data_IF_008395964901
#
_entry.id   IF_008395964901
#
_cell.length_a   1.000
_cell.length_b   1.000
_cell.length_c   1.000
_cell.angle_alpha   90.00
_cell.angle_beta   90.00
_cell.angle_gamma   90.00
#
_symmetry.space_group_name_H-M   'P 1'
#
loop_
_entity.id
_entity.type
_entity.pdbx_description
1 polymer ?
#
# COMPACT_ATOMS: atom_id res chain seq x y z
N UNK A 1 -16.81 -14.94 -2.04
CA UNK A 1 -16.76 -13.28 -1.31
C UNK A 1 -15.73 -13.80 -0.04
N UNK A 2 -15.00 -12.50 0.13
CA UNK A 2 -14.04 -12.56 1.58
C UNK A 2 -14.59 -12.28 2.78
N UNK A 3 -13.31 -12.20 3.53
CA UNK A 3 -14.10 -11.76 4.87
C UNK A 3 -14.57 -10.18 5.17
N UNK A 4 -15.53 -9.57 5.81
CA UNK A 4 -16.15 -8.59 6.21
C UNK A 4 -14.98 -8.23 7.20
N UNK A 5 -14.22 -7.08 7.11
CA UNK A 5 -13.52 -6.91 7.96
C UNK A 5 -14.33 -5.35 9.13
N UNK A 6 -14.76 -4.63 7.97
CA UNK A 6 -15.66 -3.41 8.88
C UNK A 6 -17.00 -3.85 7.95
N UNK A 7 -18.22 -3.10 8.88
CA UNK A 7 -19.74 -3.01 8.96
C UNK A 7 -19.61 -2.07 9.89
N UNK A 8 -20.34 -0.66 9.03
CA UNK A 8 -20.87 0.38 10.03
C UNK A 8 -21.60 1.01 9.27
N UNK A 9 -22.75 1.52 10.33
CA UNK A 9 -23.85 2.61 9.19
C UNK A 9 -23.82 3.98 10.08
N UNK A 10 -23.64 4.73 9.41
CA UNK A 10 -23.67 6.63 9.76
C UNK A 10 -24.63 7.14 9.01
N UNK A 11 -24.43 8.44 9.28
CA UNK A 11 -25.63 9.49 7.89
C UNK A 11 -25.42 9.50 6.71
N UNK A 12 -24.07 8.89 6.51
CA UNK A 12 -23.83 8.44 5.14
C UNK A 12 -24.43 7.29 4.22
N UNK A 13 -24.11 6.47 5.51
CA UNK A 13 -24.95 4.71 4.48
C UNK A 13 -24.86 3.52 5.42
N UNK A 14 -24.57 2.42 4.80
CA UNK A 14 -24.12 1.83 5.35
C UNK A 14 -22.64 1.22 4.30
N UNK A 15 -21.53 1.43 5.25
CA UNK A 15 -20.30 0.99 5.00
C UNK A 15 -19.76 -0.29 4.75
N UNK A 16 -19.30 -1.02 4.24
CA UNK A 16 -18.60 -2.72 4.06
C UNK A 16 -17.25 -2.44 3.72
N UNK A 17 -16.49 -3.12 4.50
CA UNK A 17 -15.16 -2.89 3.88
C UNK A 17 -15.21 -5.13 3.89
N UNK A 18 -14.77 -5.16 2.57
CA UNK A 18 -14.51 -6.37 2.66
C UNK A 18 -12.95 -6.99 2.09
N UNK A 19 -12.22 -7.99 2.61
CA UNK A 19 -11.22 -8.16 2.48
C UNK A 19 -11.00 -10.12 1.63
N UNK A 20 -10.06 -10.18 0.57
CA UNK A 20 -10.40 -10.81 -0.54
C UNK A 20 -8.90 -11.48 -0.70
N UNK A 21 -8.70 -12.56 -1.80
CA UNK A 21 -7.08 -12.93 -1.95
C UNK A 21 -6.49 -11.86 -2.79
N UNK A 22 -7.30 -10.79 -3.24
CA UNK A 22 -7.19 -9.86 -4.23
C UNK A 22 -7.39 -8.10 -3.79
N UNK A 23 -7.53 -8.14 -2.81
CA UNK A 23 -7.38 -6.36 -1.93
C UNK A 23 -8.43 -6.20 -0.64
N UNK A 24 -8.41 -5.53 -0.46
CA UNK A 24 -9.63 -4.49 0.15
C UNK A 24 -10.25 -3.44 -0.40
N UNK A 25 -12.11 -3.86 -0.17
CA UNK A 25 -12.81 -3.43 -1.17
C UNK A 25 -13.63 -2.64 0.17
N UNK A 26 -14.24 -1.43 0.19
CA UNK A 26 -14.92 -0.70 0.82
C UNK A 26 -16.09 -0.05 -0.21
N UNK A 27 -17.05 -0.78 0.38
CA UNK A 27 -18.55 -0.26 -0.52
C UNK A 27 -19.22 0.51 0.56
N UNK A 28 -20.15 1.48 0.00
CA UNK A 28 -21.51 1.96 0.44
C UNK A 28 -22.27 1.82 -0.18
N UNK A 29 -22.97 0.98 0.79
CA UNK A 29 -24.76 0.43 0.47
C UNK A 29 -25.65 1.40 0.67
N UNK A 30 -25.92 1.48 -0.58
CA UNK A 30 -27.66 2.34 -0.55
C UNK A 30 -28.78 2.04 -0.57
N UNK A 31 -28.55 1.02 -0.35
CA UNK A 31 -29.68 -0.20 -0.60
C UNK A 31 -29.57 -1.68 -0.12
N UNK A 32 -30.40 -2.12 1.16
CA UNK A 32 -30.31 -3.50 1.37
C UNK A 32 -29.81 -4.11 0.31
N UNK A 33 -30.70 -3.99 -0.75
CA UNK A 33 -30.82 -5.39 -1.96
C UNK A 33 -29.47 -5.27 -2.80
N UNK A 34 -28.42 -4.33 -2.39
CA UNK A 34 -27.07 -4.49 -3.31
C UNK A 34 -26.44 -5.74 -2.69
N UNK A 35 -27.05 -6.12 -1.56
CA UNK A 35 -26.34 -7.89 -1.49
C UNK A 35 -26.76 -8.64 -2.44
N UNK A 36 -28.09 -8.93 -2.84
CA UNK A 36 -28.01 -9.29 -3.89
C UNK A 36 -28.21 -9.62 -5.26
N UNK A 37 -28.00 -7.53 -5.37
CA UNK A 37 -27.82 -7.30 -7.40
C UNK A 37 -27.13 -5.78 -7.13
N UNK A 38 -25.61 -6.08 -7.05
CA UNK A 38 -24.66 -5.34 -6.53
C UNK A 38 -24.68 -4.29 -7.66
N UNK A 39 -25.38 -2.51 -7.80
CA UNK A 39 -24.83 -1.89 -8.75
C UNK A 39 -23.41 -1.04 -8.20
N UNK A 40 -22.70 -0.65 -9.16
CA UNK A 40 -21.14 0.48 -8.82
C UNK A 40 -21.61 1.51 -9.25
N UNK A 41 -21.85 2.77 -8.29
CA UNK A 41 -21.98 3.98 -8.98
C UNK A 41 -20.33 4.58 -8.57
N UNK A 42 -20.17 5.32 -9.88
CA UNK A 42 -18.73 5.79 -9.96
C UNK A 42 -18.91 7.03 -10.03
N UNK A 43 -18.07 8.20 -9.38
CA UNK A 43 -18.26 9.84 -9.86
C UNK A 43 -17.66 10.03 -10.74
N UNK A 44 -17.59 11.26 -11.41
CA UNK A 44 -16.92 11.44 -12.45
C UNK A 44 -16.29 12.52 -12.19
N UNK A 45 -14.94 12.42 -11.49
CA UNK A 45 -13.85 13.24 -10.52
C UNK A 45 -12.06 12.88 -11.14
N UNK A 46 -11.53 13.66 -11.07
CA UNK A 46 -10.11 12.79 -11.35
C UNK A 46 -9.60 11.66 -10.74
N UNK A 47 -10.34 10.98 -10.24
CA UNK A 47 -10.12 9.68 -9.93
C UNK A 47 -11.04 8.65 -10.62
N UNK A 48 -11.95 8.76 -11.30
CA UNK A 48 -13.10 8.37 -12.31
C UNK A 48 -12.08 7.04 -12.46
N UNK A 49 -11.01 7.23 -13.26
CA UNK A 49 -10.15 5.70 -14.04
C UNK A 49 -10.03 4.67 -13.17
N UNK A 50 -9.21 5.37 -11.63
CA UNK A 50 -9.05 4.34 -11.28
C UNK A 50 -9.53 3.27 -10.13
N UNK A 51 -10.71 4.51 -9.70
CA UNK A 51 -12.37 3.74 -9.54
C UNK A 51 -13.03 3.07 -10.44
N UNK A 52 -13.04 3.21 -11.82
CA UNK A 52 -13.43 2.20 -12.81
C UNK A 52 -12.24 0.83 -12.67
N UNK A 53 -11.33 1.16 -12.62
CA UNK A 53 -10.43 -0.16 -12.84
C UNK A 53 -10.52 -1.07 -12.10
N UNK A 54 -10.56 -0.56 -10.39
CA UNK A 54 -10.93 -1.34 -9.24
C UNK A 54 -12.37 -1.73 -9.41
N UNK A 55 -13.09 -0.99 -9.89
CA UNK A 55 -15.18 -1.86 -9.65
C UNK A 55 -15.13 -2.48 -10.95
N UNK A 56 -13.99 -2.74 -12.05
CA UNK A 56 -13.57 -3.79 -13.10
C UNK A 56 -13.54 -4.73 -12.35
N UNK A 57 -12.17 -5.12 -11.55
CA UNK A 57 -11.79 -6.03 -10.70
C UNK A 57 -12.84 -6.56 -9.70
N UNK A 58 -13.02 -6.01 -9.15
CA UNK A 58 -14.47 -6.57 -8.52
C UNK A 58 -15.82 -7.49 -9.10
N UNK A 59 -15.97 -6.72 -10.22
CA UNK A 59 -17.26 -7.34 -10.83
C UNK A 59 -16.93 -8.61 -11.63
N UNK A 60 -15.68 -8.69 -12.41
CA UNK A 60 -14.64 -9.81 -12.64
C UNK A 60 -14.56 -10.93 -11.77
N UNK A 61 -14.43 -10.43 -10.53
CA UNK A 61 -14.53 -11.56 -9.18
C UNK A 61 -15.72 -11.53 -8.95
N UNK A 62 -16.69 -10.84 -8.61
CA UNK A 62 -18.01 -11.38 -8.22
C UNK A 62 -18.85 -12.38 -9.22
N UNK A 63 -18.39 -12.09 -10.36
CA UNK A 63 -18.88 -13.02 -11.55
C UNK A 63 -18.46 -14.66 -12.23
N UNK A 64 -17.06 -14.33 -11.15
CA UNK A 64 -16.48 -15.64 -11.01
C UNK A 64 -15.45 -15.45 -12.15
N UNK A 65 -15.34 -14.49 -12.80
CA UNK A 65 -13.88 -14.61 -14.01
C UNK A 65 -12.47 -13.99 -13.50
N UNK A 66 -11.87 -14.76 -14.07
CA UNK A 66 -10.47 -14.21 -14.17
C UNK A 66 -10.06 -12.81 -13.93
N UNK A 67 -9.07 -12.08 -13.05
CA UNK A 67 -9.08 -10.63 -13.42
C UNK A 67 -8.63 -10.56 -14.95
N UNK A 68 -8.88 -9.69 -14.93
CA UNK A 68 -7.95 -9.29 -16.67
C UNK A 68 -6.65 -8.69 -16.69
N UNK A 69 -5.73 -9.89 -17.37
CA UNK A 69 -4.23 -9.10 -16.82
C UNK A 69 -3.44 -7.94 -17.16
N UNK A 70 -4.08 -7.12 -17.85
CA UNK A 70 -3.56 -5.76 -17.86
C UNK A 70 -4.88 -4.65 -17.28
N UNK A 71 -4.84 -4.92 -16.09
CA UNK A 71 -4.64 -3.61 -15.11
C UNK A 71 -3.63 -3.67 -14.23
N UNK A 72 -3.36 -2.78 -14.67
CA UNK A 72 -2.20 -2.79 -13.61
C UNK A 72 -2.25 -2.51 -12.39
N UNK A 73 -1.46 -3.11 -11.32
CA UNK A 73 -1.65 -3.13 -9.98
C UNK A 73 -1.47 -1.50 -9.44
N UNK A 74 -2.29 -1.09 -8.36
CA UNK A 74 -2.19 0.66 -7.71
C UNK A 74 -0.91 0.69 -7.74
N UNK A 75 0.12 -0.44 -6.72
CA UNK A 75 1.07 -0.37 -6.50
C UNK A 75 1.76 -1.20 -7.10
N UNK A 76 2.99 -1.15 -7.84
CA UNK A 76 3.86 -1.91 -9.14
C UNK A 76 4.46 -3.04 -7.43
N UNK A 77 4.73 -4.63 -8.01
CA UNK A 77 5.97 -5.12 -7.03
C UNK A 77 6.93 -4.65 -6.75
N UNK A 78 7.65 -3.94 -7.90
CA UNK A 78 9.08 -2.92 -7.21
C UNK A 78 8.93 -2.20 -6.27
N UNK A 79 7.38 -1.07 -6.36
CA UNK A 79 7.27 -0.01 -6.12
C UNK A 79 6.84 -0.53 -4.14
N UNK A 80 6.24 -1.94 -4.06
CA UNK A 80 5.55 -2.68 -2.80
C UNK A 80 7.00 -2.75 -2.09
N UNK A 81 7.95 -3.35 -2.97
CA UNK A 81 9.07 -3.65 -1.86
C UNK A 81 9.61 -2.96 -1.65
N UNK A 82 10.26 -1.84 -2.65
CA UNK A 82 10.34 -0.54 -1.75
C UNK A 82 10.13 0.10 -0.53
N UNK A 83 8.70 0.43 -0.69
CA UNK A 83 8.22 0.74 0.57
C UNK A 83 8.27 -0.03 2.04
N UNK A 84 8.16 -1.64 1.54
CA UNK A 84 8.09 -2.56 2.54
C UNK A 84 9.83 -2.34 3.04
N UNK A 85 10.66 -1.59 2.41
CA UNK A 85 12.15 -1.22 2.84
C UNK A 85 12.14 -0.44 3.42
N UNK A 86 11.30 0.68 3.28
CA UNK A 86 11.12 2.05 4.07
C UNK A 86 10.58 1.76 5.59
N UNK A 87 9.80 1.25 5.40
CA UNK A 87 9.00 0.44 6.66
C UNK A 87 10.01 -0.17 7.94
N UNK A 88 10.84 -1.06 6.92
CA UNK A 88 11.72 -1.83 7.99
C UNK A 88 12.70 -0.73 8.44
N UNK A 89 13.59 -0.01 7.44
CA UNK A 89 14.82 1.37 8.29
C UNK A 89 14.08 2.45 9.15
N UNK A 90 12.60 2.41 8.61
CA UNK A 90 12.15 3.15 9.88
C UNK A 90 11.94 2.35 11.72
N UNK A 91 11.61 1.07 11.38
CA UNK A 91 11.46 -0.39 12.70
C UNK A 91 13.06 0.16 13.25
N UNK A 92 13.95 -0.24 12.26
CA UNK A 92 15.45 -0.38 12.92
C UNK A 92 15.43 1.07 13.26
N UNK A 93 15.20 2.02 12.49
CA UNK A 93 15.50 3.44 13.24
C UNK A 93 14.99 3.94 14.60
N UNK A 94 13.70 3.55 15.24
CA UNK A 94 12.38 3.72 16.24
C UNK A 94 13.49 3.00 17.17
N UNK A 95 14.17 1.34 16.62
CA UNK A 95 14.68 0.36 17.27
C UNK A 95 16.44 1.23 17.95
N UNK A 96 16.57 2.41 17.61
CA UNK A 96 17.97 3.31 17.78
C UNK A 96 19.12 2.87 16.81
N UNK A 97 18.75 2.07 15.63
CA UNK A 97 19.67 2.20 14.49
C UNK A 97 19.81 3.17 13.70
N UNK A 98 21.52 3.47 13.65
CA UNK A 98 22.04 4.26 12.47
C UNK A 98 22.24 3.74 11.81
N UNK A 99 22.19 4.90 10.57
CA UNK A 99 22.44 4.58 9.00
C UNK A 99 23.36 3.06 8.83
N UNK A 100 23.94 2.99 9.16
CA UNK A 100 25.13 2.20 9.81
C UNK A 100 24.56 0.57 9.46
N UNK A 101 23.94 1.10 10.71
CA UNK A 101 23.06 -0.59 10.92
C UNK A 101 22.48 -0.80 10.12
N UNK A 102 21.40 0.07 9.83
CA UNK A 102 20.20 -0.21 8.94
C UNK A 102 20.73 -0.54 7.40
N UNK A 103 22.00 -0.10 7.11
CA UNK A 103 22.30 -0.67 5.98
C UNK A 103 23.71 -1.74 5.89
N UNK A 104 23.57 -2.27 7.23
CA UNK A 104 24.16 -3.47 7.03
C UNK A 104 22.86 -4.29 7.11
N UNK A 105 21.50 -4.34 7.55
CA UNK A 105 20.81 -5.29 7.86
C UNK A 105 19.76 -5.02 6.58
N UNK A 106 19.75 -4.54 5.41
CA UNK A 106 18.56 -4.07 4.60
C UNK A 106 19.53 -3.83 2.79
N UNK A 107 20.97 -3.92 2.97
CA UNK A 107 21.56 -4.09 1.43
C UNK A 107 23.03 -4.94 2.00
N UNK A 108 23.52 -4.81 2.73
CA UNK A 108 24.94 -5.64 3.03
C UNK A 108 25.44 -5.77 4.46
N UNK A 109 26.11 -6.84 5.11
CA UNK A 109 26.47 -6.89 6.21
C UNK A 109 27.94 -6.06 6.32
N UNK A 110 28.48 -5.83 5.11
CA UNK A 110 29.92 -5.48 5.29
C UNK A 110 30.03 -4.12 5.76
N UNK A 111 28.57 -3.71 5.52
CA UNK A 111 28.78 -2.29 6.16
C UNK A 111 29.18 -1.81 7.17
N UNK A 112 29.20 -2.85 8.19
CA UNK A 112 29.93 -2.98 9.57
C UNK A 112 31.57 -3.07 9.94
N UNK A 113 31.77 -3.27 8.90
CA UNK A 113 33.60 -3.74 8.92
C UNK A 113 34.01 -2.60 7.91
N UNK A 114 33.08 -2.00 6.89
CA UNK A 114 33.76 -0.57 6.20
C UNK A 114 35.34 0.29 7.37
N UNK A 115 35.87 0.54 6.97
CA UNK A 115 36.70 2.02 7.44
C UNK A 115 35.78 3.30 7.22
N UNK A 116 35.91 3.97 8.77
CA UNK A 116 35.08 5.28 8.13
C UNK A 116 35.19 6.09 7.52
N UNK A 117 36.74 6.18 6.51
CA UNK A 117 36.22 7.03 5.58
C UNK A 117 35.60 5.83 4.41
N UNK A 118 35.81 4.83 4.03
CA UNK A 118 34.93 3.91 3.06
C UNK A 118 33.22 4.40 3.30
N UNK A 119 32.80 4.36 4.40
CA UNK A 119 31.41 4.12 4.92
C UNK A 119 31.12 5.98 4.70
N UNK A 120 31.74 6.73 5.18
CA UNK A 120 31.48 8.35 5.07
C UNK A 120 30.94 8.23 3.41
N UNK A 121 31.64 7.69 1.91
CA UNK A 121 31.20 8.26 0.88
C UNK A 121 30.65 7.06 0.06
N UNK A 122 30.07 6.05 1.28
CA UNK A 122 29.46 5.05 0.37
C UNK A 122 28.07 5.48 0.23
N UNK A 123 27.62 4.68 -0.84
CA UNK A 123 26.29 4.73 -1.10
C UNK A 123 25.20 4.21 -0.49
N UNK A 124 25.46 3.55 0.20
CA UNK A 124 24.88 2.45 0.93
C UNK A 124 24.09 3.32 2.10
N UNK A 125 25.40 4.45 2.67
CA UNK A 125 24.96 5.39 3.58
C UNK A 125 23.76 6.35 3.11
N UNK A 126 23.90 6.84 2.17
CA UNK A 126 22.53 7.81 1.41
C UNK A 126 21.10 7.05 0.90
N UNK A 127 21.44 5.34 0.85
CA UNK A 127 20.29 4.77 0.21
C UNK A 127 19.46 4.60 1.81
N UNK A 128 20.58 4.25 2.81
CA UNK A 128 19.84 3.72 4.00
C UNK A 128 18.94 5.19 4.43
N UNK A 129 19.91 5.81 4.92
CA UNK A 129 18.98 7.64 4.90
C UNK A 129 17.65 7.75 4.31
N UNK A 130 17.86 7.64 2.88
CA UNK A 130 16.62 7.60 2.29
C UNK A 130 15.57 7.07 2.29
N UNK A 131 15.69 5.40 2.82
CA UNK A 131 14.85 4.89 2.98
C UNK A 131 14.61 5.03 4.75
N UNK A 132 15.25 5.50 5.55
CA UNK A 132 14.40 5.52 6.96
C UNK A 132 13.73 7.33 6.93
N UNK A 133 13.84 8.22 6.23
CA UNK A 133 13.38 9.41 5.72
C UNK A 133 11.91 8.94 5.54
N UNK A 134 11.83 8.57 4.20
CA UNK A 134 10.89 7.91 3.54
C UNK A 134 10.08 7.30 4.45
N UNK A 135 10.39 6.59 5.21
CA UNK A 135 9.95 5.32 6.21
C UNK A 135 9.24 6.23 7.18
N UNK A 136 9.85 7.22 7.69
CA UNK A 136 9.50 8.30 8.49
C UNK A 136 8.19 8.58 8.10
N UNK A 137 8.52 9.68 7.13
CA UNK A 137 7.39 10.28 6.29
C UNK A 137 5.78 9.53 5.66
N UNK A 138 6.44 8.18 5.58
CA UNK A 138 5.18 7.33 5.48
C UNK A 138 4.36 7.54 6.42
N UNK A 139 4.79 6.80 7.51
CA UNK A 139 4.15 6.15 8.76
C UNK A 139 3.81 8.19 9.97
N UNK A 140 4.06 8.96 9.24
CA UNK A 140 3.56 10.41 9.70
C UNK A 140 2.52 10.65 8.85
N UNK A 141 1.57 9.91 7.97
CA UNK A 141 0.47 10.08 7.34
C UNK A 141 0.77 10.38 5.78
N UNK A 142 2.22 9.98 5.25
CA UNK A 142 2.30 9.87 4.19
C UNK A 142 2.10 8.90 3.27
N UNK A 143 1.38 7.76 4.08
CA UNK A 143 0.67 6.87 3.45
C UNK A 143 -0.56 7.21 2.75
N UNK A 144 -1.17 8.10 3.27
CA UNK A 144 -2.79 8.76 2.64
C UNK A 144 -2.42 8.50 0.99
N UNK A 145 -1.27 9.40 0.32
CA UNK A 145 -0.95 9.47 -0.63
C UNK A 145 -0.99 8.18 -1.57
N UNK A 146 -0.66 6.75 -0.82
CA UNK A 146 -1.06 5.33 -1.27
C UNK A 146 -2.49 5.34 -1.76
N UNK A 147 -3.12 5.98 -1.02
CA UNK A 147 -4.46 5.79 -1.58
C UNK A 147 -5.17 6.51 -3.08
N UNK A 148 -4.70 7.68 -3.09
CA UNK A 148 -5.47 8.66 -4.15
C UNK A 148 -3.68 7.93 -5.56
N UNK A 149 -2.68 7.59 -5.63
CA UNK A 149 -1.61 7.29 -6.50
C UNK A 149 -2.05 5.84 -7.23
N UNK A 150 -2.99 5.13 -6.74
CA UNK A 150 -3.79 3.62 -7.10
C UNK A 150 -4.71 4.09 -8.64
#
# INVERSE_FOLDING_TARGET
MGRILFDSEDDAGRSVTVTGFFGTFSFLLDDPAAQKRPAVVIPMDPHYRSRWYEAGRFVAHHLGFRLPARVPPVITPFRSLHLIRCLHAYDLHRAGADERRIAAVLLDPRALTMSWNEWRDHTWRRTAKDWRDEGIALVEGGYLKLLLEG
#
